data_IF_421994444123
#
_entry.id   IF_421994444123
#
_cell.length_a   1.000
_cell.length_b   1.000
_cell.length_c   1.000
_cell.angle_alpha   90.00
_cell.angle_beta   90.00
_cell.angle_gamma   90.00
#
_symmetry.space_group_name_H-M   'P 1'
#
loop_
_entity.id
_entity.type
_entity.pdbx_description
1 polymer ?
#
# COMPACT_ATOMS: atom_id res chain seq x y z
N UNK A 1 9.07 6.91 -13.03
CA UNK A 1 10.16 5.63 -11.77
C UNK A 1 10.15 4.95 -11.83
N UNK A 2 9.23 3.83 -11.57
CA UNK A 2 8.39 2.54 -11.23
C UNK A 2 8.81 2.00 -12.95
N UNK A 3 8.54 2.36 -13.95
CA UNK A 3 8.84 1.72 -15.00
C UNK A 3 10.29 1.90 -15.71
N UNK A 4 10.76 2.49 -14.80
CA UNK A 4 12.63 2.56 -15.19
C UNK A 4 13.16 1.69 -13.99
N UNK A 5 12.59 1.31 -12.80
CA UNK A 5 13.12 0.20 -12.24
C UNK A 5 12.16 -0.65 -13.00
N UNK A 6 11.52 -1.28 -13.10
CA UNK A 6 11.08 -2.40 -14.05
C UNK A 6 12.13 -2.93 -15.14
N UNK A 7 12.60 -1.64 -15.75
CA UNK A 7 13.50 -2.14 -16.90
C UNK A 7 14.87 -2.04 -16.66
N UNK A 8 15.78 -1.35 -14.76
CA UNK A 8 17.04 -1.78 -15.02
C UNK A 8 16.89 -2.93 -13.86
N UNK A 9 15.86 -3.55 -13.31
CA UNK A 9 16.07 -4.79 -12.25
C UNK A 9 15.03 -5.59 -12.35
N UNK A 10 14.22 -5.93 -13.55
CA UNK A 10 13.52 -6.54 -13.82
C UNK A 10 12.39 -7.16 -13.35
N UNK A 11 11.86 -5.96 -12.10
CA UNK A 11 10.50 -5.92 -11.99
C UNK A 11 9.56 -6.01 -12.46
N UNK A 12 8.67 -6.61 -11.96
CA UNK A 12 7.04 -6.63 -12.37
C UNK A 12 6.07 -6.34 -12.01
N UNK A 13 4.87 -5.80 -12.07
CA UNK A 13 3.48 -5.43 -11.44
C UNK A 13 3.57 -6.40 -10.48
N UNK A 14 3.42 -7.70 -10.27
CA UNK A 14 3.03 -8.63 -9.29
C UNK A 14 4.44 -8.25 -8.09
N UNK A 15 5.91 -7.55 -8.35
CA UNK A 15 6.45 -7.37 -7.00
C UNK A 15 6.13 -6.06 -6.83
N UNK A 16 5.63 -5.07 -7.09
CA UNK A 16 4.79 -4.56 -6.30
C UNK A 16 2.97 -4.61 -5.79
N UNK A 17 2.65 -5.36 -6.44
CA UNK A 17 1.18 -6.42 -5.91
C UNK A 17 1.57 -7.02 -4.53
N UNK A 18 2.24 -7.54 -4.44
CA UNK A 18 3.31 -7.86 -3.36
C UNK A 18 3.29 -7.37 -2.24
N UNK A 19 3.69 -6.37 -2.19
CA UNK A 19 3.63 -5.18 -0.97
C UNK A 19 2.50 -4.46 -1.05
N UNK A 20 1.39 -4.30 -1.52
CA UNK A 20 -0.04 -3.90 -1.64
C UNK A 20 -0.91 -4.79 -0.39
N UNK A 21 -0.32 -6.20 -0.60
CA UNK A 21 -1.02 -7.56 -0.36
C UNK A 21 -0.98 -7.83 1.15
N UNK A 22 0.24 -7.46 1.30
CA UNK A 22 1.49 -7.47 2.64
C UNK A 22 0.79 -6.39 3.94
N UNK A 23 0.47 -4.73 3.45
CA UNK A 23 -0.09 -4.32 3.68
C UNK A 23 -1.67 -4.03 4.15
N UNK A 24 -1.83 -4.48 2.86
CA UNK A 24 -3.61 -4.72 3.17
C UNK A 24 -4.12 -6.31 4.03
N UNK A 25 -3.09 -7.08 4.36
CA UNK A 25 -2.65 -8.26 5.42
C UNK A 25 -2.85 -7.45 6.49
N UNK A 26 -1.55 -6.68 6.81
CA UNK A 26 -1.62 -6.23 7.92
C UNK A 26 -3.08 -4.69 8.76
N UNK A 27 -3.87 -3.98 7.35
CA UNK A 27 -4.53 -3.38 7.68
C UNK A 27 -5.67 -4.55 8.04
N UNK A 28 -5.91 -5.30 7.76
CA UNK A 28 -6.94 -6.36 8.12
C UNK A 28 -7.24 -6.50 9.56
N UNK A 29 -5.92 -6.74 10.14
CA UNK A 29 -6.14 -6.83 11.35
C UNK A 29 -5.89 -5.96 12.29
N UNK A 30 -6.23 -4.46 12.09
CA UNK A 30 -6.03 -3.04 13.03
C UNK A 30 -7.45 -2.27 12.17
N UNK A 31 -8.04 -2.14 13.75
CA UNK A 31 -9.25 -1.64 13.48
C UNK A 31 -9.80 -0.36 13.32
N UNK A 32 -7.85 0.32 13.29
CA UNK A 32 -8.61 1.92 12.50
C UNK A 32 -8.18 1.77 11.13
N UNK A 33 -8.20 0.77 10.60
CA UNK A 33 -7.66 1.13 9.43
C UNK A 33 -9.01 1.27 8.14
N UNK A 34 -8.80 1.55 7.04
CA UNK A 34 -9.65 1.98 6.37
C UNK A 34 -10.48 0.46 5.94
N UNK A 35 -9.12 -0.10 5.85
CA UNK A 35 -9.49 -1.83 5.22
C UNK A 35 -9.52 -2.69 6.59
N UNK A 36 -10.06 -2.72 7.21
CA UNK A 36 -9.87 -3.79 8.65
C UNK A 36 -11.33 -4.67 8.39
N UNK A 37 -10.76 -6.17 8.37
CA UNK A 37 -11.17 -6.80 7.95
C UNK A 37 -11.59 -7.27 6.18
N UNK A 38 -10.67 -6.68 5.73
CA UNK A 38 -10.91 -6.65 3.92
C UNK A 38 -9.08 -7.07 3.13
N UNK A 39 -8.67 -7.79 3.68
CA UNK A 39 -7.68 -8.16 2.84
C UNK A 39 -7.71 -8.25 1.35
N UNK A 40 -7.01 -8.76 0.65
CA UNK A 40 -6.65 -8.66 -0.62
C UNK A 40 -5.72 -9.96 -1.18
N UNK A 41 -5.91 -10.01 -2.35
CA UNK A 41 -4.95 -11.46 -2.92
C UNK A 41 -3.77 -10.33 -4.49
N UNK A 42 -2.62 -11.14 -4.68
CA UNK A 42 -2.36 -11.20 -5.54
C UNK A 42 -3.17 -10.81 -7.03
N UNK A 43 -4.49 -11.70 -6.92
CA UNK A 43 -4.91 -12.01 -7.84
C UNK A 43 -5.78 -10.53 -7.88
N UNK A 44 -6.09 -10.01 -7.34
CA UNK A 44 -7.42 -8.75 -7.13
C UNK A 44 -6.14 -7.68 -7.36
N UNK A 45 -4.74 -7.29 -6.49
CA UNK A 45 -4.11 -6.69 -7.36
C UNK A 45 -3.82 -6.78 -8.71
N UNK A 46 -3.51 -7.64 -9.38
CA UNK A 46 -3.55 -7.75 -10.90
C UNK A 46 -4.37 -7.65 -11.50
N UNK A 47 -5.59 -7.52 -11.27
CA UNK A 47 -7.36 -7.70 -11.78
C UNK A 47 -8.00 -5.81 -12.01
N UNK A 48 -7.03 -5.54 -10.78
CA UNK A 48 -7.55 -3.92 -10.56
C UNK A 48 -7.08 -2.88 -11.66
N UNK A 49 -7.72 -2.00 -11.86
CA UNK A 49 -7.78 -1.52 -12.77
C UNK A 49 -6.20 -0.43 -13.24
N UNK A 50 -5.91 -0.38 -14.45
CA UNK A 50 -4.98 0.88 -14.41
C UNK A 50 -5.13 2.85 -13.88
N UNK A 51 -4.30 2.85 -13.45
CA UNK A 51 -4.41 4.02 -13.04
C UNK A 51 -2.94 5.31 -13.86
N UNK A 52 -1.71 4.65 -13.76
CA UNK A 52 -1.19 4.97 -14.92
C UNK A 52 0.16 4.38 -14.70
N UNK A 53 0.31 3.32 -16.36
CA UNK A 53 1.23 2.10 -16.24
C UNK A 53 2.37 2.46 -15.18
N UNK A 54 3.00 1.94 -14.89
CA UNK A 54 2.60 0.06 -14.35
C UNK A 54 1.93 0.00 -12.96
N UNK A 55 1.10 1.78 -12.59
CA UNK A 55 1.08 1.41 -10.57
C UNK A 55 -0.83 1.09 -11.54
N UNK A 56 -1.62 -0.15 -11.01
CA UNK A 56 -2.69 -0.23 -10.52
C UNK A 56 -3.43 0.58 -9.25
N UNK A 57 -4.65 0.33 -9.46
CA UNK A 57 -5.40 1.65 -8.31
C UNK A 57 -5.23 0.54 -6.94
N UNK A 58 -4.80 -0.41 -6.96
CA UNK A 58 -4.29 -0.83 -5.89
C UNK A 58 -2.85 -1.23 -5.19
N UNK A 59 -1.98 -0.04 -5.98
CA UNK A 59 -0.88 0.24 -5.77
C UNK A 59 -1.24 2.21 -5.05
N UNK A 60 -2.36 2.35 -5.24
CA UNK A 60 -2.29 3.56 -4.50
C UNK A 60 -3.49 3.49 -3.24
N UNK A 61 -2.78 4.83 -2.40
CA UNK A 61 -3.33 4.82 -1.19
C UNK A 61 -4.99 5.86 -1.05
N UNK A 62 -5.66 5.47 -0.44
CA UNK A 62 -7.00 6.24 -0.32
C UNK A 62 -6.98 7.22 0.47
N UNK A 63 -7.26 8.24 -0.09
CA UNK A 63 -7.76 9.91 0.58
C UNK A 63 -8.32 9.77 1.76
N UNK A 64 -7.62 10.18 2.90
CA UNK A 64 -8.05 10.05 4.11
C UNK A 64 -8.40 10.91 4.55
N UNK A 65 -9.49 12.11 5.80
CA UNK A 65 -9.69 12.61 6.42
C UNK A 65 -9.21 12.56 8.08
N UNK A 66 -8.38 13.07 8.68
CA UNK A 66 -7.93 12.54 10.03
C UNK A 66 -6.83 12.96 10.55
N UNK A 67 -6.51 13.55 11.67
CA UNK A 67 -5.59 13.82 12.83
C UNK A 67 -4.93 13.40 13.62
N UNK A 68 -3.60 14.00 13.87
CA UNK A 68 -2.89 12.84 14.26
C UNK A 68 -2.10 14.09 15.51
N UNK A 69 -1.37 14.02 16.17
CA UNK A 69 -0.58 14.56 17.37
C UNK A 69 0.51 13.64 17.60
N UNK A 70 2.16 14.21 18.06
CA UNK A 70 2.91 13.88 18.78
C UNK A 70 3.75 14.87 19.66
N UNK A 71 4.09 14.38 21.13
CA UNK A 71 4.46 15.24 21.58
C UNK A 71 5.56 14.59 21.85
N UNK A 72 6.80 15.25 21.27
CA UNK A 72 8.27 14.87 22.12
C UNK A 72 8.88 15.66 22.71
N UNK A 73 9.86 14.79 23.71
CA UNK A 73 10.45 15.21 24.65
C UNK A 73 11.90 14.31 25.43
N UNK A 74 12.80 15.00 26.19
CA UNK A 74 13.56 14.51 27.15
C UNK A 74 13.02 13.02 27.44
N UNK A 75 13.70 11.73 27.48
CA UNK A 75 13.70 10.72 28.22
C UNK A 75 13.60 11.12 29.54
N UNK A 76 14.00 11.73 29.95
CA UNK A 76 14.37 12.19 31.39
C UNK A 76 13.68 13.61 31.55
N UNK A 77 12.48 13.32 33.02
CA UNK A 77 11.62 13.78 33.15
C UNK A 77 11.86 15.30 33.52
#
# INVERSE_FOLDING_TARGET
>A
IAQRYMHEYGATSADFGAVSVADRKHAANNPKAHFYGKPITISDHQNSRWIAEPLRLLDCCQETDGGVAIVVTTPER
#
